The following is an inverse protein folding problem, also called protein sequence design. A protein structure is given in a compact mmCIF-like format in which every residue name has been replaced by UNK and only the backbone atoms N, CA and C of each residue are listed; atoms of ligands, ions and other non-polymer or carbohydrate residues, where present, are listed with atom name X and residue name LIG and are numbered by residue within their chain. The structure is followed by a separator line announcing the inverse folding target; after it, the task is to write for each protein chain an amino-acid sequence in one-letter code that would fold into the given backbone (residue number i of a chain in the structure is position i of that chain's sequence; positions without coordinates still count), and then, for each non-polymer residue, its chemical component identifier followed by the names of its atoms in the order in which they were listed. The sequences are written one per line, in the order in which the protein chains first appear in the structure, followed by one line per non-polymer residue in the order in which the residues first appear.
data_IF_303900556452
#
_entry.id   IF_303900556452
#
_cell.length_a   1.000
_cell.length_b   1.000
_cell.length_c   1.000
_cell.angle_alpha   90.00
_cell.angle_beta   90.00
_cell.angle_gamma   90.00
#
_symmetry.space_group_name_H-M   'P 1'
#
loop_
_entity.id
_entity.type
_entity.pdbx_description
1 polymer ?
#
# COMPACT_ATOMS: atom_id res chain seq x y z
N UNK A 1 -43.21 -2.14 -13.73
CA UNK A 1 -41.48 -2.77 -14.24
C UNK A 1 -41.35 -3.83 -12.51
N UNK A 2 -41.10 -5.08 -13.03
CA UNK A 2 -41.20 -5.86 -11.95
C UNK A 2 -39.35 -6.05 -11.89
N UNK A 3 -39.04 -5.29 -10.84
CA UNK A 3 -37.21 -5.54 -10.36
C UNK A 3 -36.74 -6.60 -9.94
N UNK A 4 -36.29 -7.42 -10.78
CA UNK A 4 -35.82 -9.02 -10.53
C UNK A 4 -34.32 -8.90 -9.93
N UNK A 5 -33.85 -8.02 -9.69
CA UNK A 5 -32.90 -8.11 -8.67
C UNK A 5 -33.16 -7.18 -7.59
N UNK A 6 -32.79 -8.14 -6.16
CA UNK A 6 -32.57 -7.46 -5.13
C UNK A 6 -30.86 -6.84 -4.77
N UNK A 7 -31.58 -5.60 -5.16
CA UNK A 7 -30.03 -4.47 -4.74
C UNK A 7 -30.15 -4.39 -3.11
N UNK A 8 -29.43 -4.63 -2.68
CA UNK A 8 -29.29 -4.19 -1.13
C UNK A 8 -29.01 -2.74 -0.94
N UNK A 9 -29.99 -1.79 -0.51
CA UNK A 9 -30.59 -0.68 -0.08
C UNK A 9 -29.21 0.22 -0.18
N UNK A 10 -27.86 -0.42 0.27
CA UNK A 10 -26.58 0.38 0.79
C UNK A 10 -25.30 -0.48 0.10
N UNK A 11 -26.13 -1.26 -1.83
CA UNK A 11 -25.38 -0.86 -2.31
C UNK A 11 -23.90 -0.13 -2.94
N UNK A 12 -22.92 -0.28 -3.43
CA UNK A 12 -22.11 0.72 -3.80
C UNK A 12 -22.77 1.85 -5.27
N UNK A 13 -23.31 1.49 -5.82
CA UNK A 13 -24.06 2.06 -6.84
C UNK A 13 -24.88 3.41 -6.18
N UNK A 14 -25.69 2.65 -4.86
CA UNK A 14 -26.33 3.80 -4.28
C UNK A 14 -25.70 4.61 -3.50
N UNK A 15 -24.36 4.30 -2.66
CA UNK A 15 -23.99 4.85 -1.89
C UNK A 15 -23.09 6.14 -2.62
N UNK A 16 -22.85 5.61 -3.92
CA UNK A 16 -21.45 6.70 -4.40
C UNK A 16 -22.82 7.80 -5.25
N UNK A 17 -23.90 7.81 -5.33
CA UNK A 17 -25.00 9.05 -5.28
C UNK A 17 -25.00 9.74 -4.31
N UNK A 18 -24.65 9.56 -3.13
CA UNK A 18 -24.79 10.36 -2.02
C UNK A 18 -23.34 10.77 -1.55
N UNK A 19 -23.59 12.47 -1.19
CA UNK A 19 -22.32 13.50 -1.12
C UNK A 19 -21.74 12.38 -0.11
N UNK A 20 -20.48 12.91 0.42
CA UNK A 20 -19.36 12.59 1.08
C UNK A 20 -19.51 12.94 2.82
N UNK A 21 -20.26 13.33 3.17
CA UNK A 21 -20.28 13.50 4.13
C UNK A 21 -21.54 12.50 5.01
N UNK A 22 -22.40 12.60 4.12
CA UNK A 22 -23.52 11.12 3.83
C UNK A 22 -23.23 9.75 3.85
N UNK A 23 -21.55 9.37 3.05
CA UNK A 23 -21.33 8.28 2.58
C UNK A 23 -20.60 7.84 4.33
N UNK A 24 -20.00 8.33 5.05
CA UNK A 24 -19.04 8.69 5.74
C UNK A 24 -19.69 8.18 7.15
N UNK A 25 -21.22 8.47 7.26
CA UNK A 25 -22.06 8.00 8.22
C UNK A 25 -22.32 6.33 8.17
N UNK A 26 -22.13 5.53 7.26
CA UNK A 26 -22.33 4.14 6.61
C UNK A 26 -20.68 3.25 7.48
N UNK A 27 -21.75 2.80 8.57
CA UNK A 27 -20.40 1.70 9.58
C UNK A 27 -19.79 0.42 9.05
N UNK A 28 -20.17 0.22 7.48
CA UNK A 28 -20.26 -1.24 6.64
C UNK A 28 -19.83 -1.00 5.60
N UNK A 29 -18.92 -1.43 4.72
CA UNK A 29 -18.37 -1.90 3.64
C UNK A 29 -19.18 -2.35 3.10
N UNK A 30 -20.40 -2.47 2.30
CA UNK A 30 -21.13 -3.53 1.41
C UNK A 30 -20.86 -3.64 -0.33
N UNK A 31 -20.73 -4.39 -0.45
CA UNK A 31 -20.75 -4.98 -2.11
C UNK A 31 -21.61 -5.79 -2.47
N UNK A 32 -21.66 -6.26 -3.46
CA UNK A 32 -22.92 -7.72 -4.33
C UNK A 32 -22.32 -8.49 -3.65
N UNK A 33 -21.01 -8.65 -3.46
CA UNK A 33 -20.34 -10.16 -2.88
C UNK A 33 -19.80 -10.06 -1.34
N UNK A 34 -19.85 -9.17 -0.53
CA UNK A 34 -19.17 -8.65 0.36
C UNK A 34 -20.09 -7.97 1.63
N UNK A 35 -19.98 -8.28 2.91
CA UNK A 35 -20.09 -6.38 3.64
C UNK A 35 -18.86 -7.26 5.19
N UNK A 36 -18.47 -5.86 5.46
CA UNK A 36 -17.41 -6.06 6.47
C UNK A 36 -18.14 -4.50 7.28
N UNK A 37 -17.57 -4.43 8.63
CA UNK A 37 -17.74 -3.25 9.11
C UNK A 37 -16.45 -2.44 9.12
N UNK A 38 -16.50 -1.30 8.90
CA UNK A 38 -15.39 -0.07 8.78
C UNK A 38 -14.29 -0.06 9.99
N UNK A 39 -14.21 -0.54 10.94
CA UNK A 39 -13.93 -0.82 12.34
C UNK A 39 -12.53 -1.59 11.58
N UNK A 40 -12.99 -2.85 10.86
CA UNK A 40 -12.08 -3.89 10.61
C UNK A 40 -11.01 -3.44 9.32
N UNK A 41 -11.29 -2.53 8.66
CA UNK A 41 -11.11 -1.61 7.37
C UNK A 41 -9.85 -0.57 8.30
N UNK A 42 -10.31 0.51 9.37
CA UNK A 42 -9.25 1.04 10.03
C UNK A 42 -8.03 0.23 10.61
N UNK A 43 -8.62 -0.96 11.22
CA UNK A 43 -7.45 -1.65 11.73
C UNK A 43 -6.84 -2.40 11.18
N UNK A 44 -7.18 -2.80 9.77
CA UNK A 44 -5.85 -3.44 8.71
C UNK A 44 -5.21 -1.97 7.43
N UNK A 45 -5.46 -0.98 8.61
CA UNK A 45 -4.91 0.40 7.67
C UNK A 45 -3.76 0.81 8.57
N UNK A 46 -3.43 -0.07 9.87
CA UNK A 46 -2.34 -0.15 10.81
C UNK A 46 -1.25 -0.34 9.97
N UNK A 47 0.03 0.53 9.41
CA UNK A 47 1.34 -0.41 9.27
C UNK A 47 2.34 -0.95 10.39
N UNK A 48 2.16 -1.27 11.15
CA UNK A 48 2.61 -1.86 12.46
C UNK A 48 2.88 -3.12 11.93
N UNK A 49 4.51 -3.57 12.12
CA UNK A 49 4.95 -5.07 11.98
C UNK A 49 3.57 -6.16 13.15
N UNK A 50 3.64 -6.85 11.88
CA UNK A 50 2.89 -8.19 12.47
C UNK A 50 1.56 -7.95 12.26
N UNK A 51 1.01 -6.79 11.66
CA UNK A 51 -0.61 -6.42 11.15
C UNK A 51 -0.55 -6.91 9.73
N UNK A 52 -1.31 -8.33 10.04
CA UNK A 52 -1.71 -8.99 9.25
C UNK A 52 -3.65 -9.09 8.92
N UNK A 53 -3.82 -9.23 7.61
CA UNK A 53 -5.34 -10.20 7.53
C UNK A 53 -5.84 -11.24 8.31
N UNK A 54 -4.46 -11.91 8.67
CA UNK A 54 -4.83 -13.30 9.40
C UNK A 54 -4.71 -13.10 10.94
N UNK A 55 -4.21 -12.36 11.31
CA UNK A 55 -4.35 -11.40 12.84
C UNK A 55 -5.41 -11.33 12.73
N UNK A 56 -5.61 -10.10 12.32
CA UNK A 56 -7.02 -9.35 12.65
C UNK A 56 -8.15 -10.30 12.10
N UNK A 57 -8.30 -11.49 11.63
CA UNK A 57 -9.05 -12.06 11.61
C UNK A 57 -9.33 -13.25 12.36
N UNK A 58 -7.82 -13.51 13.67
CA UNK A 58 -8.14 -14.28 14.16
C UNK A 58 -8.48 -13.31 15.87
N UNK A 59 -8.20 -11.67 15.89
CA UNK A 59 -8.82 -11.18 16.87
C UNK A 59 -10.10 -11.13 16.66
N UNK A 60 -10.94 -11.23 15.64
CA UNK A 60 -12.14 -10.67 15.23
C UNK A 60 -12.66 -12.18 15.80
N UNK A 61 -12.26 -13.39 15.29
CA UNK A 61 -12.91 -14.76 15.78
C UNK A 61 -12.99 -14.83 17.66
N UNK A 62 -11.45 -13.92 18.40
CA UNK A 62 -11.42 -14.62 19.95
C UNK A 62 -13.12 -13.43 20.26
N UNK A 63 -13.13 -12.75 19.62
CA UNK A 63 -14.27 -11.53 19.76
C UNK A 63 -15.52 -12.14 19.49
N UNK A 64 -16.10 -12.50 18.66
CA UNK A 64 -17.38 -13.08 17.75
C UNK A 64 -17.23 -14.56 19.19
N UNK A 65 -16.30 -15.31 19.58
CA UNK A 65 -16.16 -16.40 20.03
C UNK A 65 -16.89 -15.79 22.25
N UNK A 66 -16.02 -15.18 22.35
CA UNK A 66 -16.40 -14.26 23.68
C UNK A 66 -17.94 -13.87 23.86
N UNK A 67 -18.25 -13.13 22.94
CA UNK A 67 -19.92 -12.11 22.42
C UNK A 67 -20.67 -13.57 22.20
N UNK A 68 -20.43 -14.61 21.68
CA UNK A 68 -21.46 -15.57 21.58
C UNK A 68 -21.81 -16.21 22.68
N UNK A 69 -20.44 -16.87 23.37
CA UNK A 69 -20.27 -17.59 24.86
C UNK A 69 -21.10 -16.37 25.81
N UNK A 70 -21.22 -15.29 25.76
CA UNK A 70 -21.52 -14.42 26.55
C UNK A 70 -23.24 -14.52 26.42
N UNK A 71 -24.01 -14.58 25.31
CA UNK A 71 -24.97 -14.18 24.85
C UNK A 71 -25.89 -16.16 24.85
N UNK A 72 -24.99 -16.88 24.94
CA UNK A 72 -25.48 -18.51 25.36
C UNK A 72 -25.38 -18.44 27.09
N UNK A 73 -24.56 -18.00 27.83
CA UNK A 73 -24.72 -18.06 29.43
C UNK A 73 -25.77 -17.21 29.54
N UNK A 74 -25.74 -16.21 29.22
CA UNK A 74 -27.91 -15.43 29.35
C UNK A 74 -28.70 -16.00 28.89
N UNK A 75 -28.70 -16.51 27.63
CA UNK A 75 -30.20 -17.63 27.03
C UNK A 75 -29.64 -18.55 28.00
N UNK A 76 -28.85 -19.39 28.53
CA UNK A 76 -28.89 -20.30 29.34
C UNK A 76 -29.90 -19.93 30.83
N UNK A 77 -29.38 -18.77 31.64
CA UNK A 77 -29.37 -18.25 32.32
C UNK A 77 -31.07 -18.01 32.08
N UNK A 78 -31.33 -17.60 31.84
CA UNK A 78 -33.13 -16.90 31.21
C UNK A 78 -34.01 -18.66 31.38
N UNK A 79 -33.11 -19.06 30.73
CA UNK A 79 -33.98 -20.42 30.52
C UNK A 79 -33.77 -21.39 31.69
N UNK A 80 -33.04 -21.34 32.71
CA UNK A 80 -33.15 -22.06 33.97
C UNK A 80 -34.27 -21.52 34.51
N UNK A 81 -34.28 -19.80 34.66
CA UNK A 81 -35.39 -19.32 35.33
C UNK A 81 -36.68 -19.78 34.83
N UNK A 82 -37.47 -19.93 33.50
CA UNK A 82 -38.23 -20.41 32.72
C UNK A 82 -38.43 -21.73 33.49
N UNK A 83 -37.58 -22.91 33.92
CA UNK A 83 -37.80 -24.25 34.10
C UNK A 83 -38.05 -23.87 35.72
N UNK A 84 -37.31 -23.17 36.37
CA UNK A 84 -37.61 -23.28 37.68
C UNK A 84 -39.31 -22.88 37.82
N UNK A 85 -39.75 -21.66 37.14
CA UNK A 85 -40.96 -21.10 37.33
C UNK A 85 -41.83 -22.30 36.69
N UNK A 86 -41.86 -23.06 35.45
CA UNK A 86 -42.57 -24.14 35.25
C UNK A 86 -42.61 -24.94 36.60
N UNK A 87 -41.62 -25.74 36.71
CA UNK A 87 -41.78 -26.62 37.79
C UNK A 87 -42.28 -26.08 39.74
N UNK A 88 -42.05 -24.57 39.22
CA UNK A 88 -42.71 -24.11 40.60
C UNK A 88 -44.59 -24.18 40.60
N UNK A 89 -45.13 -24.20 39.41
CA UNK A 89 -46.45 -23.71 38.76
C UNK A 89 -46.76 -22.78 38.39
N UNK A 90 -45.81 -22.31 37.81
CA UNK A 90 -46.11 -20.23 37.85
C UNK A 90 -46.59 -20.84 36.05
N UNK A 91 -45.48 -21.55 35.58
CA UNK A 91 -45.85 -21.72 34.10
C UNK A 91 -45.79 -22.35 33.48
N UNK A 92 -46.47 -23.44 31.82
CA UNK A 92 -46.41 -24.18 31.71
C UNK A 92 -45.51 -24.77 30.97
N UNK A 93 -45.00 -25.82 31.54
CA UNK A 93 -43.69 -26.53 31.24
C UNK A 93 -43.69 -26.50 29.00
N UNK A 94 -42.43 -25.57 28.50
CA UNK A 94 -42.47 -25.97 27.06
C UNK A 94 -41.01 -26.51 27.06
N UNK A 95 -40.70 -27.08 26.06
CA UNK A 95 -39.74 -27.33 25.50
C UNK A 95 -38.30 -26.02 24.44
N UNK A 96 -37.82 -26.51 25.49
CA UNK A 96 -36.39 -25.13 25.16
C UNK A 96 -35.94 -25.35 24.37
N UNK A 97 -35.33 -24.80 23.18
CA UNK A 97 -34.42 -24.98 22.00
C UNK A 97 -33.04 -24.92 22.59
N UNK A 98 -32.05 -25.90 21.86
CA UNK A 98 -30.74 -25.57 22.34
C UNK A 98 -30.63 -24.51 21.31
N UNK A 99 -29.10 -23.49 21.97
CA UNK A 99 -28.33 -22.25 21.47
C UNK A 99 -28.13 -22.48 20.25
N UNK A 100 -28.55 -21.51 19.40
CA UNK A 100 -27.65 -21.24 18.05
C UNK A 100 -26.35 -21.66 18.03
N UNK A 101 -25.95 -22.35 16.82
CA UNK A 101 -24.38 -22.06 16.35
C UNK A 101 -24.01 -21.20 15.63
N UNK A 102 -22.50 -21.03 16.44
CA UNK A 102 -21.70 -19.94 16.16
C UNK A 102 -21.79 -19.36 14.98
N UNK A 103 -22.33 -18.93 14.12
CA UNK A 103 -21.62 -18.17 12.71
C UNK A 103 -20.34 -18.31 12.62
N UNK A 104 -19.49 -19.13 11.39
CA UNK A 104 -18.40 -19.41 10.52
C UNK A 104 -18.06 -17.63 10.45
N UNK A 105 -16.83 -16.71 10.50
CA UNK A 105 -15.78 -15.52 10.00
C UNK A 105 -15.04 -15.96 8.88
N UNK A 106 -15.84 -15.32 7.94
CA UNK A 106 -15.08 -15.54 6.52
C UNK A 106 -13.30 -15.59 6.23
N UNK A 107 -12.78 -16.09 5.31
CA UNK A 107 -11.10 -16.08 5.63
C UNK A 107 -10.59 -15.03 5.07
N UNK A 108 -9.49 -15.25 5.70
CA UNK A 108 -8.61 -13.71 5.49
C UNK A 108 -8.24 -13.22 4.47
N UNK A 109 -8.89 -13.58 3.08
CA UNK A 109 -8.92 -13.12 1.53
C UNK A 109 -9.74 -12.32 1.40
N UNK A 110 -10.87 -12.43 2.26
CA UNK A 110 -12.12 -11.65 1.95
C UNK A 110 -11.75 -10.29 3.01
N UNK A 111 -11.12 -10.34 4.04
CA UNK A 111 -10.70 -9.28 4.37
C UNK A 111 -9.18 -8.56 3.93
N UNK A 112 -8.52 -8.95 2.97
CA UNK A 112 -7.96 -8.55 2.04
C UNK A 112 -8.40 -7.99 0.90
N UNK A 113 -9.90 -8.26 0.20
CA UNK A 113 -10.73 -7.93 -0.48
C UNK A 113 -11.27 -6.69 -0.25
N UNK A 114 -11.73 -6.54 1.04
CA UNK A 114 -12.12 -5.66 1.90
C UNK A 114 -11.76 -3.91 1.88
N UNK A 115 -10.41 -4.50 2.45
CA UNK A 115 -9.05 -3.68 2.47
C UNK A 115 -8.74 -3.04 1.17
N UNK A 116 -8.74 -3.51 -0.01
CA UNK A 116 -8.71 -2.70 -1.43
C UNK A 116 -9.90 -2.16 -2.17
N UNK A 117 -11.26 -2.77 -1.19
CA UNK A 117 -12.22 -1.98 -1.77
C UNK A 117 -12.44 -0.55 -0.91
N UNK A 118 -11.79 -0.58 0.54
CA UNK A 118 -11.60 0.78 0.94
C UNK A 118 -10.16 1.49 0.77
N UNK A 119 -9.26 0.77 0.38
CA UNK A 119 -8.17 1.62 -0.84
C UNK A 119 -8.82 2.47 -2.21
N UNK A 120 -9.63 2.00 -2.49
CA UNK A 120 -10.24 2.15 -4.23
C UNK A 120 -11.15 3.17 -3.67
N UNK A 121 -12.28 3.32 -2.57
CA UNK A 121 -12.65 4.65 -2.15
C UNK A 121 -12.28 5.93 -1.66
N UNK A 122 -10.68 5.67 -1.54
CA UNK A 122 -9.68 6.71 -1.65
C UNK A 122 -8.59 7.07 -2.18
N UNK A 123 -8.86 6.01 -3.34
CA UNK A 123 -7.71 6.29 -4.58
C UNK A 123 -7.08 7.80 -4.60
N UNK A 124 -8.19 8.28 -4.85
CA UNK A 124 -7.66 9.74 -5.42
C UNK A 124 -7.05 10.46 -4.03
N UNK A 125 -7.30 10.64 -3.19
CA UNK A 125 -6.92 11.01 -2.05
C UNK A 125 -5.12 10.30 -1.84
N UNK A 126 -5.15 9.13 -2.00
CA UNK A 126 -3.84 8.69 -1.89
C UNK A 126 -3.08 8.68 -3.29
N UNK A 127 -3.18 8.97 -4.00
CA UNK A 127 -2.76 9.58 -5.62
C UNK A 127 -2.35 10.87 -5.10
N UNK A 128 -3.49 11.51 -4.98
CA UNK A 128 -3.03 13.02 -4.44
C UNK A 128 -1.23 13.33 -3.63
N UNK A 129 -1.83 12.86 -2.57
CA UNK A 129 -0.86 12.20 -1.61
C UNK A 129 0.56 12.13 -2.02
N UNK A 130 0.73 10.85 -3.11
CA UNK A 130 1.42 10.21 -3.55
C UNK A 130 2.07 11.13 -5.02
N UNK A 131 1.61 11.81 -5.68
CA UNK A 131 2.03 12.67 -6.78
C UNK A 131 2.19 14.12 -6.53
N UNK A 132 3.03 14.18 -7.25
CA UNK A 132 3.32 16.13 -7.59
C UNK A 132 3.33 16.36 -9.18
N UNK A 133 3.29 17.63 -9.31
CA UNK A 133 3.64 18.61 -10.44
C UNK A 133 4.83 19.00 -10.20
N UNK A 134 6.09 19.09 -9.47
CA UNK A 134 7.12 20.19 -9.27
C UNK A 134 7.79 19.69 -8.17
N UNK A 135 9.11 19.86 -8.11
CA UNK A 135 9.87 19.59 -7.50
C UNK A 135 11.38 20.20 -7.78
N UNK A 136 11.94 20.70 -6.80
CA UNK A 136 13.81 21.13 -6.68
C UNK A 136 14.97 19.89 -6.87
N UNK A 137 14.46 19.13 -6.85
CA UNK A 137 15.13 18.32 -6.98
C UNK A 137 14.80 16.68 -7.36
N UNK A 138 15.05 16.58 -8.30
CA UNK A 138 14.46 15.22 -9.26
C UNK A 138 15.20 14.60 -9.46
N UNK A 139 14.63 13.34 -9.29
CA UNK A 139 15.21 11.68 -9.57
C UNK A 139 14.52 10.69 -10.02
N UNK A 140 15.16 9.98 -11.40
CA UNK A 140 14.94 9.03 -12.08
C UNK A 140 14.87 7.90 -11.83
N UNK A 141 14.32 7.13 -11.72
CA UNK A 141 14.47 5.81 -11.41
C UNK A 141 13.75 4.85 -12.08
N UNK A 142 14.56 3.77 -13.14
CA UNK A 142 13.75 2.57 -14.03
C UNK A 142 13.86 1.05 -13.09
N UNK A 143 12.26 0.81 -13.27
CA UNK A 143 12.55 -0.50 -12.85
C UNK A 143 12.27 -1.40 -13.50
N UNK A 144 12.23 -2.86 -13.46
CA UNK A 144 12.07 -4.08 -13.71
C UNK A 144 10.72 -4.20 -12.97
N UNK A 145 10.68 -3.66 -12.06
CA UNK A 145 9.68 -4.68 -10.43
C UNK A 145 8.62 -4.30 -10.74
N UNK A 146 7.67 -3.28 -11.01
CA UNK A 146 6.67 -2.70 -11.64
C UNK A 146 5.77 -3.29 -12.67
N UNK A 147 6.87 -3.41 -13.74
CA UNK A 147 6.65 -4.08 -15.05
C UNK A 147 6.14 -5.64 -14.86
N UNK A 148 6.65 -6.29 -13.85
CA UNK A 148 6.33 -7.65 -13.89
C UNK A 148 5.03 -7.92 -13.07
N UNK A 149 4.47 -6.71 -12.79
CA UNK A 149 3.22 -6.30 -11.76
C UNK A 149 2.06 -6.09 -12.65
N UNK A 150 2.03 -6.02 -14.00
CA UNK A 150 1.42 -5.01 -14.81
C UNK A 150 0.39 -6.30 -15.20
N UNK A 151 -1.10 -6.14 -15.19
CA UNK A 151 -2.06 -7.08 -16.08
C UNK A 151 -2.70 -6.66 -16.82
N UNK A 152 -3.26 -7.83 -17.83
CA UNK A 152 -3.87 -7.04 -18.83
C UNK A 152 -3.01 -6.81 -20.36
N UNK A 153 -3.43 -6.59 -21.27
CA UNK A 153 -2.38 -6.20 -22.46
C UNK A 153 -0.70 -5.76 -22.37
N UNK A 154 -0.65 -5.53 -21.22
CA UNK A 154 1.10 -4.86 -21.49
C UNK A 154 1.50 -5.88 -20.41
N UNK A 155 0.80 -7.17 -19.96
CA UNK A 155 1.30 -8.09 -19.43
C UNK A 155 2.67 -8.43 -20.45
N UNK A 156 4.08 -8.89 -20.05
CA UNK A 156 4.83 -9.55 -20.71
C UNK A 156 5.58 -8.50 -21.84
N UNK A 157 4.97 -7.88 -22.74
CA UNK A 157 5.18 -6.78 -23.43
C UNK A 157 5.79 -5.36 -22.85
N UNK A 158 5.71 -4.79 -21.68
CA UNK A 158 6.50 -4.02 -21.44
C UNK A 158 7.92 -4.64 -20.35
N UNK A 159 8.90 -3.82 -20.79
CA UNK A 159 10.27 -4.47 -20.04
C UNK A 159 10.74 -3.78 -18.73
N UNK A 160 10.40 -2.47 -18.82
CA UNK A 160 11.09 -1.20 -17.42
C UNK A 160 9.97 -0.31 -17.91
N UNK A 161 9.95 0.18 -16.07
CA UNK A 161 9.19 1.61 -15.58
C UNK A 161 9.79 2.19 -15.47
N UNK A 162 10.14 3.88 -15.70
CA UNK A 162 11.05 5.12 -15.54
C UNK A 162 9.90 5.67 -15.08
N UNK A 163 10.47 6.37 -13.64
CA UNK A 163 9.87 7.35 -12.73
C UNK A 163 10.73 8.37 -12.39
N UNK A 164 9.78 9.39 -12.73
CA UNK A 164 10.44 11.08 -12.02
C UNK A 164 9.83 10.88 -10.85
N UNK A 165 10.40 11.36 -9.77
CA UNK A 165 10.07 12.12 -8.22
C UNK A 165 10.48 13.43 -7.74
N UNK A 166 10.05 13.40 -6.75
CA UNK A 166 10.59 14.83 -6.53
C UNK A 166 11.48 14.36 -5.32
N UNK A 167 12.02 15.50 -4.15
CA UNK A 167 12.75 15.40 -2.97
C UNK A 167 12.28 14.92 -2.05
N UNK A 168 10.47 14.62 -1.87
CA UNK A 168 9.71 14.54 -0.49
C UNK A 168 9.34 13.08 -1.27
N UNK A 169 9.44 12.34 -2.51
CA UNK A 169 9.58 10.89 -2.81
C UNK A 169 8.05 10.65 -3.32
N UNK A 170 7.79 12.01 -3.71
CA UNK A 170 6.47 12.18 -4.70
C UNK A 170 6.88 11.99 -6.18
N UNK A 171 5.99 11.54 -6.89
CA UNK A 171 5.93 10.72 -8.54
C UNK A 171 5.29 12.20 -9.36
N UNK A 172 6.26 12.90 -10.34
CA UNK A 172 5.81 13.73 -11.14
C UNK A 172 5.03 12.72 -12.70
N UNK A 173 5.89 11.59 -12.63
CA UNK A 173 5.18 10.98 -14.09
C UNK A 173 5.83 9.46 -14.16
N UNK A 174 5.14 8.66 -14.87
CA UNK A 174 5.89 7.49 -15.27
C UNK A 174 5.46 6.94 -16.20
N UNK A 175 6.53 6.24 -17.14
CA UNK A 175 6.71 5.87 -18.55
C UNK A 175 6.75 4.60 -18.59
N UNK A 176 6.43 3.13 -19.27
CA UNK A 176 6.85 2.51 -19.86
C UNK A 176 7.71 2.47 -20.92
N UNK A 177 8.55 1.46 -20.89
CA UNK A 177 9.79 1.73 -21.76
C UNK A 177 10.20 0.18 -21.81
N UNK A 178 10.90 -0.25 -23.24
CA UNK A 178 11.15 -1.50 -23.67
C UNK A 178 12.54 -1.56 -23.26
N UNK A 179 13.52 -0.77 -22.69
CA UNK A 179 14.34 -0.56 -22.10
C UNK A 179 14.47 0.50 -21.41
N UNK A 180 15.78 0.17 -20.38
CA UNK A 180 16.35 1.44 -19.38
C UNK A 180 16.52 2.52 -20.56
N UNK A 181 16.38 3.21 -19.97
CA UNK A 181 16.84 4.66 -20.54
C UNK A 181 16.16 5.14 -22.09
N UNK A 182 15.79 3.92 -22.62
CA UNK A 182 15.39 4.58 -23.96
C UNK A 182 13.65 5.24 -24.42
N UNK A 183 13.72 6.11 -25.41
CA UNK A 183 13.00 7.01 -25.49
C UNK A 183 12.25 7.97 -23.91
N UNK A 184 13.17 8.25 -23.37
CA UNK A 184 12.51 8.90 -22.23
C UNK A 184 12.70 10.42 -22.74
N UNK A 185 13.18 11.01 -24.00
CA UNK A 185 13.28 12.37 -24.40
C UNK A 185 11.77 13.19 -24.63
N UNK A 186 10.37 12.48 -25.04
CA UNK A 186 9.34 13.05 -24.76
C UNK A 186 8.90 13.14 -23.39
N UNK A 187 9.50 12.64 -22.62
CA UNK A 187 8.88 12.45 -20.97
C UNK A 187 9.22 13.86 -20.39
N UNK A 188 10.92 13.75 -20.90
CA UNK A 188 11.47 14.80 -20.01
C UNK A 188 10.94 16.69 -20.66
N UNK A 189 10.89 16.38 -22.03
CA UNK A 189 10.47 17.60 -22.77
C UNK A 189 9.15 17.65 -22.21
N UNK A 190 8.00 17.44 -21.63
CA UNK A 190 6.56 17.03 -21.87
C UNK A 190 7.24 17.50 -19.69
N UNK A 191 7.74 17.26 -18.87
CA UNK A 191 7.93 17.79 -17.84
C UNK A 191 8.80 19.34 -17.42
N UNK A 192 9.65 19.49 -18.68
CA UNK A 192 10.48 21.10 -19.04
C UNK A 192 9.08 21.57 -19.27
N UNK A 193 8.14 21.44 -20.60
CA UNK A 193 7.13 22.21 -20.79
C UNK A 193 6.11 22.61 -19.99
N UNK A 194 5.70 21.40 -18.86
CA UNK A 194 5.09 21.95 -17.52
C UNK A 194 5.60 22.98 -16.44
N UNK A 195 7.02 22.89 -16.58
CA UNK A 195 7.82 23.68 -15.44
C UNK A 195 7.57 25.52 -16.41
N UNK A 196 7.64 25.47 -17.32
CA UNK A 196 7.90 26.54 -18.03
C UNK A 196 6.39 26.98 -18.15
N UNK A 197 5.59 26.63 -18.41
CA UNK A 197 4.03 27.43 -18.50
C UNK A 197 3.55 27.51 -17.08
N UNK A 198 4.03 26.74 -16.31
CA UNK A 198 3.43 27.15 -15.19
C UNK A 198 4.46 28.59 -14.43
N UNK A 199 5.59 28.85 -15.04
CA UNK A 199 6.37 30.02 -14.54
C UNK A 199 7.09 29.06 -13.40
N UNK A 200 7.12 28.19 -13.27
CA UNK A 200 8.12 27.26 -12.15
C UNK A 200 9.87 27.08 -12.41
N UNK A 201 10.54 27.60 -11.53
CA UNK A 201 11.96 27.71 -12.11
C UNK A 201 12.49 25.96 -12.48
N UNK A 202 13.53 26.43 -13.02
CA UNK A 202 13.96 24.42 -13.22
C UNK A 202 14.35 24.11 -12.13
N UNK A 203 14.54 22.48 -11.61
CA UNK A 203 15.04 21.85 -10.76
C UNK A 203 16.70 22.46 -10.86
N UNK A 204 17.06 22.57 -9.43
CA UNK A 204 18.46 22.49 -9.01
C UNK A 204 19.29 21.16 -9.31
N UNK A 205 19.07 20.12 -9.08
CA UNK A 205 19.50 19.11 -9.76
C UNK A 205 18.48 17.89 -10.16
N UNK A 206 19.09 16.96 -11.20
CA UNK A 206 18.71 15.90 -11.59
C UNK A 206 19.34 14.82 -11.69
N UNK A 207 18.87 13.55 -10.63
CA UNK A 207 19.49 12.50 -11.14
C UNK A 207 19.04 11.56 -11.62
N UNK A 208 19.99 10.71 -12.65
CA UNK A 208 19.51 9.80 -13.72
C UNK A 208 20.11 8.59 -13.38
N UNK A 209 19.39 7.31 -13.75
CA UNK A 209 20.51 6.19 -13.58
C UNK A 209 21.40 5.74 -14.83
N UNK A 210 21.21 6.47 -15.78
CA UNK A 210 22.15 6.55 -16.79
C UNK A 210 22.30 7.64 -17.68
N UNK A 211 23.28 7.71 -18.78
CA UNK A 211 23.03 8.55 -19.81
C UNK A 211 23.47 10.30 -19.14
N UNK A 212 23.81 10.28 -17.85
CA UNK A 212 24.32 11.04 -17.10
C UNK A 212 26.03 11.96 -17.73
N UNK A 213 26.67 11.60 -18.21
CA UNK A 213 27.79 11.69 -18.50
C UNK A 213 28.02 11.62 -20.25
N UNK A 214 28.72 12.62 -20.79
CA UNK A 214 29.48 12.43 -22.14
C UNK A 214 27.92 13.15 -22.98
N UNK A 215 27.77 12.74 -24.00
CA UNK A 215 26.64 13.35 -25.04
C UNK A 215 25.31 12.55 -25.11
N UNK A 216 24.48 12.59 -24.47
CA UNK A 216 23.18 12.19 -24.70
C UNK A 216 21.98 12.79 -24.74
N UNK A 217 20.98 12.09 -25.42
CA UNK A 217 20.23 12.98 -25.63
C UNK A 217 19.33 13.55 -25.14
N UNK A 218 19.15 12.85 -23.70
CA UNK A 218 18.85 13.77 -22.48
C UNK A 218 19.18 15.16 -22.47
N UNK A 219 21.11 14.88 -22.25
CA UNK A 219 21.81 15.74 -22.19
C UNK A 219 21.53 17.17 -22.74
N UNK A 220 20.89 17.11 -24.56
CA UNK A 220 21.30 17.81 -25.57
C UNK A 220 19.75 18.56 -25.21
N UNK A 221 18.79 17.99 -24.88
CA UNK A 221 16.97 18.40 -24.38
C UNK A 221 17.51 19.38 -23.30
N UNK A 222 18.28 19.29 -22.03
CA UNK A 222 18.39 19.93 -21.02
C UNK A 222 19.38 21.42 -21.52
N UNK A 223 20.21 21.27 -22.39
CA UNK A 223 21.05 22.26 -22.65
C UNK A 223 20.15 23.07 -23.66
N UNK A 224 19.51 22.47 -24.41
CA UNK A 224 18.44 23.36 -25.81
C UNK A 224 17.34 23.69 -24.84
N UNK A 225 17.14 23.91 -23.37
CA UNK A 225 15.76 24.25 -22.67
C UNK A 225 16.33 25.02 -21.30
N UNK A 226 14.95 25.67 -21.45
CA UNK A 226 15.20 26.25 -20.16
C UNK A 226 15.69 25.68 -18.98
N UNK A 227 16.31 24.34 -18.77
CA UNK A 227 16.65 23.50 -17.82
C UNK A 227 18.44 23.87 -18.18
N UNK A 228 18.71 24.28 -19.03
CA UNK A 228 20.19 24.44 -19.28
C UNK A 228 21.41 24.37 -18.23
N UNK A 229 20.88 25.14 -16.95
CA UNK A 229 21.67 25.42 -15.70
C UNK A 229 21.21 24.38 -14.77
N UNK A 230 20.19 23.02 -14.95
CA UNK A 230 20.14 22.27 -14.31
C UNK A 230 21.48 20.82 -14.20
N UNK A 231 21.59 20.90 -12.89
CA UNK A 231 22.95 20.33 -12.49
C UNK A 231 22.70 18.21 -12.88
N UNK A 232 22.88 17.71 -13.68
CA UNK A 232 22.65 16.40 -14.13
C UNK A 232 23.67 15.83 -13.11
N UNK A 233 23.40 14.36 -11.92
CA UNK A 233 24.06 13.84 -11.57
C UNK A 233 23.74 12.33 -11.63
N UNK A 234 24.51 11.26 -11.42
CA UNK A 234 24.09 9.98 -11.84
C UNK A 234 23.46 9.82 -10.10
N UNK A 235 22.44 8.59 -9.94
CA UNK A 235 22.22 8.13 -8.74
C UNK A 235 22.96 7.43 -8.04
N UNK A 236 23.09 7.47 -7.06
CA UNK A 236 24.07 6.78 -6.66
C UNK A 236 24.21 5.40 -6.16
N UNK A 237 23.14 4.47 -6.36
CA UNK A 237 23.38 3.02 -6.44
C UNK A 237 23.98 2.35 -8.21
N UNK A 238 23.31 3.37 -9.13
CA UNK A 238 24.05 3.17 -10.39
C UNK A 238 25.64 3.29 -10.27
N UNK A 239 25.99 4.49 -9.34
CA UNK A 239 27.55 4.93 -9.23
C UNK A 239 27.97 3.85 -8.28
N UNK A 240 27.72 3.57 -7.55
CA UNK A 240 28.15 2.36 -7.04
C UNK A 240 28.46 1.22 -8.04
N UNK A 241 27.51 0.97 -8.86
CA UNK A 241 27.44 -0.28 -9.97
C UNK A 241 28.65 -0.14 -10.57
N UNK A 242 28.79 1.54 -11.01
CA UNK A 242 29.28 1.51 -12.45
C UNK A 242 31.22 1.40 -11.19
N UNK A 243 30.85 1.31 -10.24
CA UNK A 243 32.71 1.18 -9.65
C UNK A 243 33.04 -0.15 -9.87
N UNK A 244 31.93 -0.95 -9.17
CA UNK A 244 32.07 -2.35 -9.36
C UNK A 244 32.16 -3.45 -10.47
N UNK A 245 31.40 -2.67 -11.75
CA UNK A 245 31.52 -2.74 -12.96
C UNK A 245 33.21 -2.77 -13.01
N UNK A 246 34.12 -2.05 -12.50
CA UNK A 246 35.62 -2.23 -13.07
C UNK A 246 35.99 -3.03 -12.79
N UNK A 247 35.76 -3.86 -11.58
CA UNK A 247 36.83 -4.73 -10.99
C UNK A 247 35.88 -6.34 -11.23
N UNK A 248 34.57 -6.40 -10.98
CA UNK A 248 33.37 -7.99 -11.01
C UNK A 248 32.46 -7.57 -12.01
N UNK A 249 31.16 -8.74 -12.00
CA UNK A 249 29.92 -8.92 -12.34
C UNK A 249 29.47 -8.97 -11.51
N UNK A 250 27.67 -8.61 -11.27
CA UNK A 250 26.95 -9.26 -10.42
C UNK A 250 26.94 -10.96 -10.56
N UNK A 251 27.14 -11.62 -10.56
CA UNK A 251 27.32 -13.07 -10.75
C UNK A 251 28.36 -13.37 -9.96
N UNK A 252 29.44 -12.51 -9.83
CA UNK A 252 30.40 -12.86 -8.92
C UNK A 252 30.18 -12.87 -7.57
N UNK A 253 30.93 -14.04 -6.45
CA UNK A 253 30.36 -14.20 -5.48
C UNK A 253 30.34 -13.73 -4.45
N UNK A 254 31.83 -12.90 -4.53
CA UNK A 254 32.65 -11.80 -3.88
C UNK A 254 31.55 -10.29 -4.25
N UNK A 255 30.68 -10.04 -5.22
CA UNK A 255 30.11 -8.88 -5.43
C UNK A 255 29.26 -8.24 -4.37
N UNK A 256 28.06 -9.16 -3.65
CA UNK A 256 27.69 -8.48 -2.95
C UNK A 256 28.77 -7.52 -1.44
N UNK A 257 29.56 -8.99 -0.89
CA UNK A 257 30.50 -8.44 -0.11
C UNK A 257 30.93 -6.60 -0.41
N UNK A 258 31.97 -6.72 -1.96
CA UNK A 258 32.38 -5.87 -2.29
C UNK A 258 31.28 -3.98 -2.25
N UNK A 259 30.16 -4.56 -2.59
CA UNK A 259 29.06 -3.66 -2.83
C UNK A 259 28.41 -3.17 -1.21
N UNK A 260 28.68 -4.21 -0.50
CA UNK A 260 27.93 -4.26 0.70
C UNK A 260 29.30 -3.35 1.73
N UNK A 261 30.85 -3.36 1.49
CA UNK A 261 31.80 -2.00 1.90
C UNK A 261 31.29 -1.27 1.65
N UNK A 262 31.56 -0.70 -0.02
CA UNK A 262 31.34 0.31 -0.78
C UNK A 262 30.62 1.56 -0.05
N UNK A 263 28.86 0.40 0.28
CA UNK A 263 27.68 0.71 0.83
C UNK A 263 28.05 1.41 2.24
N UNK A 264 29.01 1.04 2.85
CA UNK A 264 29.37 1.47 4.54
C UNK A 264 30.28 2.71 4.44
N UNK A 265 31.18 2.72 2.90
CA UNK A 265 32.30 3.86 2.90
C UNK A 265 31.45 4.95 2.59
N UNK A 266 30.45 4.81 2.21
CA UNK A 266 29.72 5.39 1.46
C UNK A 266 28.47 6.20 2.38
N UNK A 267 27.80 5.63 2.79
CA UNK A 267 26.53 5.55 3.84
C UNK A 267 26.90 5.75 5.38
N UNK A 268 26.94 7.07 5.77
CA UNK A 268 26.78 6.52 7.25
C UNK A 268 25.64 6.63 7.99
N UNK A 269 25.39 5.81 8.88
CA UNK A 269 24.50 5.97 9.32
C UNK A 269 24.35 6.53 10.97
N UNK A 270 23.48 6.93 11.88
CA UNK A 270 23.10 7.56 12.78
C UNK A 270 23.45 6.51 14.36
N UNK A 271 24.28 7.00 14.87
CA UNK A 271 24.28 5.45 16.07
C UNK A 271 23.06 5.31 16.78
N UNK A 272 22.40 6.80 17.44
CA UNK A 272 21.35 6.57 18.24
C UNK A 272 20.43 5.91 17.37
N UNK A 273 20.05 6.22 15.91
CA UNK A 273 18.52 5.57 15.44
C UNK A 273 18.78 4.46 15.20
N UNK A 274 20.19 3.52 14.91
CA UNK A 274 20.12 2.58 15.12
C UNK A 274 19.75 1.62 16.20
N UNK A 275 20.55 2.18 17.54
CA UNK A 275 20.36 1.92 18.69
C UNK A 275 18.65 1.43 19.25
N UNK A 276 18.16 3.04 18.58
CA UNK A 276 16.45 2.76 18.49
C UNK A 276 16.05 1.51 17.87
N UNK A 277 16.43 1.68 16.62
CA UNK A 277 15.94 0.36 16.03
C UNK A 277 16.14 -0.76 16.61
N UNK A 278 17.26 -1.13 17.10
CA UNK A 278 17.95 -2.52 17.22
C UNK A 278 16.36 -2.47 18.89
N UNK A 279 16.44 -1.75 20.18
CA UNK A 279 15.60 -1.54 21.08
C UNK A 279 13.90 -1.67 20.28
N UNK A 280 13.87 -1.46 19.82
CA UNK A 280 12.45 -1.49 19.18
C UNK A 280 12.16 -3.19 18.58
N UNK A 281 13.30 -3.67 17.71
CA UNK A 281 13.06 -4.80 17.02
C UNK A 281 13.29 -6.06 18.01
N UNK A 282 13.96 -5.54 19.21
CA UNK A 282 14.30 -6.49 20.64
C UNK A 282 12.58 -6.28 21.34
N UNK A 283 12.05 -4.68 21.30
CA UNK A 283 11.04 -4.66 22.58
C UNK A 283 9.69 -5.44 21.13
N UNK A 284 9.84 -5.26 19.59
CA UNK A 284 8.95 -6.18 19.24
C UNK A 284 8.66 -7.55 19.17
N UNK A 285 10.10 -8.58 19.29
CA UNK A 285 10.71 -9.56 19.15
C UNK A 285 9.82 -10.44 20.44
N UNK A 286 10.13 -9.93 22.09
CA UNK A 286 9.67 -9.63 23.10
C UNK A 286 8.21 -9.42 23.46
N UNK A 287 7.64 -9.16 22.38
CA UNK A 287 5.98 -8.85 22.09
C UNK A 287 5.77 -9.75 21.30
N UNK A 288 6.00 -10.36 20.52
CA UNK A 288 5.59 -11.96 19.74
C UNK A 288 6.12 -13.31 20.62
N UNK A 289 6.84 -13.41 21.43
CA UNK A 289 6.82 -14.34 22.19
C UNK A 289 5.76 -14.19 23.25
N UNK A 290 4.58 -14.96 23.09
CA UNK A 290 4.61 -16.31 22.77
C UNK A 290 5.38 -17.04 24.03
N UNK A 291 5.04 -16.86 25.25
CA UNK A 291 5.30 -18.61 25.77
C UNK A 291 5.29 -19.52 25.05
#
# INVERSE_FOLDING_TARGET
MKCRRRVLSWSHSILSQLDIGLRVQFPRILTAKHACDRKIVLLLRNRGLGNSCSQIRKKVDEQHDEAWLNSNAHYLTDCSGFIDAAQSGLLVNRTISDPPERAPLPRHRWFMQIYIQGVFQRLDEIKAGITSVFGRILKLDSTKKVVKKLAGRPAKTALWCSNVGNEHGQILTSVITSSEGQGLTPMLVGIINKYTKAEIPSPEILYLDRDCCGASPLKQVLQASAWNCTVVRLDIWHFMRRIATGCSTDSHALYSTFMGMMSNCIFNWDEEDFQRLVMSKRNELAAQDIN
#
